data_IF_074807300700
#
_entry.id   IF_074807300700
#
_cell.length_a   1.000
_cell.length_b   1.000
_cell.length_c   1.000
_cell.angle_alpha   90.00
_cell.angle_beta   90.00
_cell.angle_gamma   90.00
#
_symmetry.space_group_name_H-M   'P 1'
#
loop_
_entity.id
_entity.type
_entity.pdbx_description
1 polymer ?
#
# COMPACT_ATOMS: atom_id res chain seq x y z
N UNK A 1 -21.85 -2.77 -16.52
CA UNK A 1 -20.93 -3.12 -15.29
C UNK A 1 -21.18 -1.61 -14.43
N UNK A 2 -22.05 -2.17 -13.17
CA UNK A 2 -22.85 -1.19 -12.25
C UNK A 2 -21.05 -0.68 -12.15
N UNK A 3 -21.87 1.11 -12.27
CA UNK A 3 -20.42 1.65 -11.80
C UNK A 3 -20.62 1.76 -10.37
N UNK A 4 -19.33 1.82 -9.81
CA UNK A 4 -18.96 1.68 -8.47
C UNK A 4 -19.24 2.78 -7.85
N UNK A 5 -19.82 2.70 -6.73
CA UNK A 5 -20.34 4.00 -5.98
C UNK A 5 -18.94 4.46 -5.06
N UNK A 6 -18.37 5.85 -5.95
CA UNK A 6 -17.24 6.18 -4.49
C UNK A 6 -17.66 7.38 -3.34
N UNK A 7 -17.59 6.51 -2.70
CA UNK A 7 -17.97 7.46 -1.16
C UNK A 7 -16.91 8.34 -0.85
N UNK A 8 -15.86 8.69 -1.07
CA UNK A 8 -14.93 9.74 -0.73
C UNK A 8 -14.16 10.22 -1.62
N UNK A 9 -13.66 11.25 -2.40
CA UNK A 9 -12.77 11.45 -3.03
C UNK A 9 -11.47 12.54 -2.46
N UNK A 10 -10.32 12.26 -2.72
CA UNK A 10 -9.00 12.62 -1.97
C UNK A 10 -8.29 13.35 -3.33
N UNK A 11 -6.99 14.09 -3.03
CA UNK A 11 -6.17 14.95 -3.70
C UNK A 11 -6.93 15.41 -4.91
N UNK A 12 -5.72 16.04 -5.44
CA UNK A 12 -6.33 16.94 -6.18
C UNK A 12 -5.71 16.59 -7.85
N UNK A 13 -5.73 17.00 -8.81
CA UNK A 13 -5.54 15.97 -10.42
C UNK A 13 -6.16 16.26 -11.01
N UNK A 14 -6.01 15.77 -12.64
CA UNK A 14 -6.54 15.66 -13.53
C UNK A 14 -6.79 13.91 -13.85
N UNK A 15 -6.13 13.30 -13.36
CA UNK A 15 -5.91 11.42 -13.36
C UNK A 15 -6.64 10.84 -11.93
N UNK A 16 -7.47 10.28 -12.42
CA UNK A 16 -8.38 9.45 -10.86
C UNK A 16 -7.97 7.89 -11.12
N UNK A 17 -7.98 7.18 -9.76
CA UNK A 17 -8.13 6.28 -9.45
C UNK A 17 -9.10 6.05 -8.56
N UNK A 18 -9.61 5.04 -8.79
CA UNK A 18 -10.84 3.91 -7.70
C UNK A 18 -9.97 3.28 -7.25
N UNK A 19 -9.98 2.96 -5.46
CA UNK A 19 -10.03 2.49 -5.09
C UNK A 19 -10.31 1.15 -4.05
N UNK A 20 -10.59 0.52 -3.67
CA UNK A 20 -11.69 -0.27 -2.46
C UNK A 20 -11.26 0.14 -1.05
N UNK A 21 -11.58 0.43 -0.58
CA UNK A 21 -11.66 0.90 0.83
C UNK A 21 -10.75 0.05 1.95
N UNK A 22 -10.46 -1.42 1.70
CA UNK A 22 -9.78 -2.24 2.34
C UNK A 22 -8.38 -1.88 1.90
N UNK A 23 -8.24 -1.20 1.05
CA UNK A 23 -6.22 -0.83 0.24
C UNK A 23 -6.70 0.32 1.18
N UNK A 24 -5.80 0.79 1.66
CA UNK A 24 -5.65 1.99 2.65
C UNK A 24 -3.91 2.47 1.84
N UNK A 25 -4.37 3.59 1.05
CA UNK A 25 -2.93 4.82 0.48
C UNK A 25 -2.42 4.90 1.65
N UNK A 26 -0.82 4.58 2.14
CA UNK A 26 -0.40 4.85 3.11
C UNK A 26 0.83 6.10 2.93
N UNK A 27 1.26 6.17 1.22
CA UNK A 27 2.32 6.94 0.75
C UNK A 27 1.87 7.44 -0.56
N UNK A 28 2.38 8.70 -0.90
CA UNK A 28 1.96 9.19 -2.10
C UNK A 28 3.51 9.68 -2.46
N UNK A 29 4.12 9.53 -3.22
CA UNK A 29 6.08 9.77 -3.53
C UNK A 29 6.74 10.46 -2.26
N UNK A 30 6.74 9.55 -1.72
CA UNK A 30 7.48 9.44 0.03
C UNK A 30 6.91 10.45 1.01
N UNK A 31 5.41 11.04 0.61
CA UNK A 31 4.41 11.66 1.56
C UNK A 31 3.68 10.86 2.12
N UNK A 32 3.27 10.92 3.42
CA UNK A 32 2.82 10.32 4.11
C UNK A 32 0.92 10.50 3.77
N UNK A 33 -0.05 9.65 3.36
CA UNK A 33 -1.05 10.39 3.08
C UNK A 33 -2.13 9.26 4.17
N UNK A 34 -3.14 9.67 4.91
CA UNK A 34 -4.23 9.79 5.41
C UNK A 34 -5.26 9.36 4.81
N UNK A 35 -5.48 7.53 4.44
CA UNK A 35 -6.38 7.25 4.05
C UNK A 35 -7.79 7.41 4.57
N UNK A 36 -9.08 8.05 3.78
CA UNK A 36 -10.19 7.90 4.36
C UNK A 36 -10.87 6.87 5.12
N UNK A 37 -11.09 6.54 6.11
CA UNK A 37 -11.36 5.64 6.91
C UNK A 37 -13.08 5.03 6.53
N UNK A 38 -13.00 4.20 5.55
CA UNK A 38 -14.22 3.61 4.97
C UNK A 38 -14.55 2.31 5.63
N UNK A 39 -15.92 1.74 6.00
CA UNK A 39 -16.07 0.37 6.79
C UNK A 39 -16.54 -0.80 5.42
N UNK A 40 -16.89 -0.01 3.98
CA UNK A 40 -16.51 -1.19 2.74
C UNK A 40 -17.00 0.39 1.63
N UNK A 41 -16.77 -0.74 0.49
CA UNK A 41 -16.79 0.74 -0.66
C UNK A 41 -15.48 1.17 -1.32
N UNK A 42 -15.51 2.07 -2.02
CA UNK A 42 -14.72 2.82 -2.87
C UNK A 42 -14.63 4.07 -2.43
N UNK A 43 -13.06 4.35 -2.29
CA UNK A 43 -12.70 6.09 -2.66
C UNK A 43 -12.00 6.18 -3.93
N UNK A 44 -12.01 7.63 -4.56
CA UNK A 44 -11.15 7.97 -5.49
C UNK A 44 -9.97 9.04 -5.08
N UNK A 45 -8.92 8.41 -5.61
CA UNK A 45 -7.69 9.46 -5.63
C UNK A 45 -6.98 10.27 -6.83
N UNK A 46 -7.25 11.45 -6.38
CA UNK A 46 -7.15 12.75 -7.51
C UNK A 46 -5.37 12.69 -7.45
N UNK A 47 -4.74 12.34 -8.79
CA UNK A 47 -3.21 12.72 -9.15
C UNK A 47 -3.15 13.48 -10.19
N UNK A 48 -2.27 14.31 -10.12
CA UNK A 48 -1.65 15.39 -10.96
C UNK A 48 -1.06 13.80 -12.22
N UNK A 49 -0.96 14.34 -13.55
CA UNK A 49 -0.10 13.79 -14.54
C UNK A 49 1.10 13.46 -14.48
N UNK A 50 1.61 12.41 -14.54
CA UNK A 50 3.09 11.97 -14.78
C UNK A 50 3.56 10.71 -13.58
N UNK A 51 4.97 10.70 -13.27
CA UNK A 51 5.27 9.33 -13.10
C UNK A 51 5.24 9.69 -11.66
N UNK A 52 4.14 8.47 -10.66
CA UNK A 52 4.21 8.73 -8.80
C UNK A 52 4.60 6.91 -8.42
N UNK A 53 4.74 7.26 -7.03
CA UNK A 53 4.71 6.12 -6.51
C UNK A 53 3.53 6.10 -5.57
N UNK A 54 2.93 4.91 -5.14
CA UNK A 54 2.10 5.24 -4.44
C UNK A 54 1.96 3.79 -3.59
N UNK A 55 1.83 3.74 -2.06
CA UNK A 55 2.04 2.91 -1.58
C UNK A 55 0.90 2.21 -0.89
N UNK A 56 0.44 1.34 -0.94
CA UNK A 56 -0.68 0.42 -0.19
C UNK A 56 -0.61 -0.40 0.85
N UNK A 57 -1.37 -0.21 1.88
CA UNK A 57 -1.81 -1.86 2.39
C UNK A 57 -2.76 -2.31 3.05
N UNK A 58 -3.04 -3.68 2.59
CA UNK A 58 -4.24 -3.92 3.12
C UNK A 58 -4.73 -3.62 4.08
N UNK A 59 -6.08 -3.40 4.69
CA UNK A 59 -6.48 -3.50 6.07
C UNK A 59 -7.87 -3.66 6.54
N UNK A 60 -8.00 -4.60 7.28
CA UNK A 60 -9.37 -4.85 7.28
C UNK A 60 -9.88 -5.53 8.29
N UNK A 61 -11.28 -5.22 9.14
CA UNK A 61 -11.59 -5.36 10.17
C UNK A 61 -13.16 -6.41 10.17
N UNK A 62 -12.87 -7.85 10.38
CA UNK A 62 -13.28 -8.60 10.21
C UNK A 62 -13.97 -9.21 11.35
N UNK A 63 -15.23 -8.09 11.57
CA UNK A 63 -16.12 -9.01 13.15
C UNK A 63 -17.15 -9.93 12.46
N UNK A 64 -16.39 -11.29 13.07
CA UNK A 64 -17.97 -12.13 13.66
C UNK A 64 -18.51 -12.28 14.93
N UNK A 65 -19.24 -11.51 14.66
CA UNK A 65 -20.71 -11.67 15.79
C UNK A 65 -19.71 -11.28 17.09
N UNK A 66 -20.02 -9.60 17.83
CA UNK A 66 -19.73 -9.36 18.89
C UNK A 66 -18.61 -9.40 19.65
N UNK A 67 -17.55 -9.72 19.59
CA UNK A 67 -16.28 -9.57 20.44
C UNK A 67 -15.11 -8.79 19.31
N UNK A 68 -14.14 -8.52 19.96
CA UNK A 68 -13.26 -7.74 19.68
C UNK A 68 -12.48 -8.00 18.24
N UNK A 69 -13.18 -7.02 17.27
CA UNK A 69 -13.07 -7.40 15.56
C UNK A 69 -11.32 -8.25 15.21
N UNK A 70 -11.11 -8.99 14.50
CA UNK A 70 -9.78 -9.21 14.35
C UNK A 70 -9.56 -8.34 12.49
N UNK A 71 -7.91 -7.61 13.18
CA UNK A 71 -7.68 -7.03 12.08
C UNK A 71 -6.78 -7.80 11.24
N UNK A 72 -7.10 -7.65 9.87
CA UNK A 72 -5.75 -8.45 9.17
C UNK A 72 -5.56 -6.87 8.33
N UNK A 73 -3.99 -7.48 8.12
CA UNK A 73 -3.29 -6.35 7.98
C UNK A 73 -2.05 -6.79 7.15
N UNK A 74 -2.02 -6.21 5.95
CA UNK A 74 -0.40 -6.80 4.99
C UNK A 74 1.30 -6.07 5.22
N UNK A 75 1.96 -6.42 4.45
CA UNK A 75 3.07 -5.65 4.43
C UNK A 75 2.54 -4.51 3.50
N UNK A 76 3.24 -3.75 3.22
CA UNK A 76 2.93 -2.99 2.21
C UNK A 76 3.27 -3.23 0.95
N UNK A 77 2.77 -2.42 0.03
CA UNK A 77 2.55 -3.30 -1.54
C UNK A 77 3.08 -1.76 -2.09
N UNK A 78 3.90 -1.19 -3.10
CA UNK A 78 4.33 -0.30 -3.76
C UNK A 78 4.06 -0.51 -5.67
N UNK A 79 3.03 0.38 -5.58
CA UNK A 79 2.55 0.43 -7.47
C UNK A 79 3.44 2.16 -7.93
N UNK A 80 4.13 1.57 -8.90
CA UNK A 80 4.45 2.56 -9.67
C UNK A 80 4.34 2.80 -11.29
N UNK A 81 3.59 4.49 -11.49
CA UNK A 81 3.15 3.77 -12.59
C UNK A 81 2.76 6.15 -13.30
N UNK A 82 3.47 5.80 -14.34
CA UNK A 82 2.85 7.03 -15.45
C UNK A 82 1.77 7.43 -16.03
N UNK A 83 1.08 8.18 -14.64
CA UNK A 83 -0.40 8.88 -14.95
C UNK A 83 -0.89 9.68 -16.26
N UNK A 84 -1.42 9.68 -16.56
CA UNK A 84 -2.09 10.26 -18.26
C UNK A 84 -3.18 11.22 -18.06
N UNK A 85 -3.09 12.11 -18.03
CA UNK A 85 -4.39 13.32 -17.67
C UNK A 85 -5.67 13.11 -18.39
N UNK A 86 -6.48 13.45 -17.17
CA UNK A 86 -7.67 13.07 -17.70
C UNK A 86 -8.68 11.33 -17.91
N UNK A 87 -7.52 10.56 -17.79
CA UNK A 87 -7.71 9.14 -17.80
C UNK A 87 -8.21 8.83 -16.09
N UNK A 88 -9.17 7.97 -16.10
CA UNK A 88 -9.90 7.18 -14.92
C UNK A 88 -8.88 5.50 -14.89
N UNK A 89 -8.28 5.72 -13.62
CA UNK A 89 -7.49 3.97 -13.24
C UNK A 89 -8.67 3.57 -12.40
N UNK A 90 -8.62 2.15 -11.94
CA UNK A 90 -8.97 1.47 -10.99
C UNK A 90 -7.65 0.43 -10.32
N UNK A 91 -7.47 0.81 -9.12
CA UNK A 91 -6.91 -0.66 -8.59
C UNK A 91 -7.93 -1.76 -8.11
N UNK A 92 -7.81 -2.75 -8.28
CA UNK A 92 -8.24 -4.62 -8.49
C UNK A 92 -7.27 -5.15 -7.27
N UNK A 93 -8.34 -5.58 -6.36
CA UNK A 93 -7.63 -7.01 -5.79
C UNK A 93 -8.76 -8.15 -5.87
N UNK A 94 -8.48 -9.57 -5.64
CA UNK A 94 -9.46 -10.33 -5.30
C UNK A 94 -10.91 -10.11 -4.68
N UNK A 95 -11.61 -11.00 -4.60
CA UNK A 95 -12.62 -10.82 -4.03
C UNK A 95 -12.13 -11.82 -3.26
N UNK A 96 -12.56 -10.95 -1.86
CA UNK A 96 -12.11 -11.75 -0.40
C UNK A 96 -13.54 -11.81 0.57
N UNK A 97 -13.72 -13.08 0.94
CA UNK A 97 -14.94 -13.29 1.22
C UNK A 97 -15.28 -13.62 2.65
N UNK A 98 -13.99 -14.09 3.26
CA UNK A 98 -13.67 -14.73 4.69
C UNK A 98 -13.02 -14.32 5.04
N UNK A 99 -12.71 -14.34 6.39
CA UNK A 99 -10.92 -13.82 7.10
C UNK A 99 -10.06 -15.02 6.80
N UNK A 100 -10.09 -16.03 6.38
CA UNK A 100 -9.35 -17.30 5.46
C UNK A 100 -8.83 -16.44 4.47
N UNK A 101 -9.67 -16.20 3.65
CA UNK A 101 -9.30 -15.41 2.44
C UNK A 101 -8.33 -14.26 2.61
N UNK A 102 -8.90 -13.37 3.72
CA UNK A 102 -8.33 -12.40 3.73
C UNK A 102 -7.13 -12.66 4.29
N UNK A 103 -6.41 -13.13 5.46
CA UNK A 103 -5.34 -13.90 6.06
C UNK A 103 -4.16 -13.73 4.80
N UNK A 104 -4.89 -14.64 3.80
CA UNK A 104 -3.92 -15.64 2.40
C UNK A 104 -3.82 -14.78 1.69
N UNK A 105 -4.56 -13.54 1.39
CA UNK A 105 -4.00 -12.42 0.96
C UNK A 105 -3.55 -11.13 1.38
N UNK A 106 -3.67 -11.19 2.90
CA UNK A 106 -2.48 -10.14 3.30
C UNK A 106 -0.72 -10.58 3.26
N UNK A 107 -0.68 -11.87 3.25
CA UNK A 107 0.66 -12.26 3.09
C UNK A 107 0.75 -12.64 1.77
N UNK A 108 -0.26 -12.70 0.82
CA UNK A 108 0.73 -12.73 -1.16
C UNK A 108 -0.34 -11.58 -1.54
N UNK A 109 -0.12 -10.36 -1.29
CA UNK A 109 -1.13 -9.59 -1.67
C UNK A 109 -0.35 -9.11 -2.84
N UNK A 110 -1.55 -9.16 -3.60
CA UNK A 110 -1.36 -9.07 -5.22
C UNK A 110 -2.32 -8.28 -5.77
N UNK A 111 -1.92 -6.55 -6.43
CA UNK A 111 -2.72 -5.57 -6.83
C UNK A 111 -2.56 -5.48 -8.06
N UNK A 112 -3.48 -5.17 -8.79
CA UNK A 112 -3.17 -4.93 -10.38
C UNK A 112 -3.97 -3.44 -10.47
N UNK A 113 -3.12 -2.46 -11.09
CA UNK A 113 -4.04 -1.06 -11.94
C UNK A 113 -4.26 -2.09 -13.23
N UNK A 114 -5.76 -0.95 -13.17
CA UNK A 114 -6.37 -1.24 -14.80
C UNK A 114 -7.21 0.00 -15.26
N UNK A 115 -7.25 0.17 -16.01
CA UNK A 115 -7.95 0.96 -17.26
C UNK A 115 -8.68 0.27 -18.32
N UNK A 116 -10.24 0.87 -18.37
CA UNK A 116 -11.07 -0.18 -19.09
C UNK A 116 -11.02 -1.66 -19.31
N UNK A 117 -10.31 -2.19 -18.20
CA UNK A 117 -10.71 -3.67 -18.05
C UNK A 117 -9.25 -4.30 -18.48
N UNK A 118 -8.08 -3.52 -19.27
CA UNK A 118 -6.90 -3.14 -19.42
C UNK A 118 -5.94 -3.43 -18.42
N UNK A 119 -5.01 -4.64 -18.02
CA UNK A 119 -4.29 -4.09 -16.91
C UNK A 119 -3.02 -3.01 -17.39
N UNK A 120 -2.52 -2.53 -16.68
CA UNK A 120 -1.78 -1.76 -16.69
C UNK A 120 -0.09 -2.00 -16.45
N UNK A 121 -0.31 -2.11 -14.52
CA UNK A 121 0.86 -2.24 -13.43
C UNK A 121 0.30 -2.94 -12.54
N UNK A 122 1.35 -3.90 -12.19
CA UNK A 122 1.22 -4.56 -10.65
C UNK A 122 2.23 -4.37 -9.59
N UNK A 123 1.14 -3.99 -8.27
CA UNK A 123 2.32 -3.81 -6.94
C UNK A 123 3.22 -5.04 -7.31
N UNK A 124 4.15 -4.54 -6.57
CA UNK A 124 5.30 -5.06 -6.09
C UNK A 124 5.30 -4.99 -4.01
N UNK A 125 5.60 -6.08 -3.60
CA UNK A 125 5.96 -5.77 -2.14
C UNK A 125 6.95 -4.96 -1.96
N UNK A 126 7.00 -4.63 -0.87
CA UNK A 126 8.26 -3.81 0.02
C UNK A 126 9.44 -4.73 0.16
N UNK A 127 9.14 -5.75 0.36
CA UNK A 127 10.14 -6.93 0.82
C UNK A 127 10.74 -6.73 -0.24
N UNK A 128 10.42 -7.75 -1.18
CA UNK A 128 10.86 -7.44 -2.68
C UNK A 128 12.46 -6.66 -3.41
N UNK A 129 11.79 -5.31 -3.27
CA UNK A 129 12.18 -4.46 -3.78
C UNK A 129 13.85 -4.49 -2.98
N UNK A 130 13.89 -4.57 -1.64
CA UNK A 130 15.00 -4.57 -1.12
C UNK A 130 15.93 -6.30 -1.39
N UNK A 131 15.26 -7.37 -1.22
CA UNK A 131 16.03 -8.66 -2.30
C UNK A 131 16.37 -8.65 -3.64
N UNK A 132 15.88 -8.00 -4.20
CA UNK A 132 16.08 -8.06 -6.09
C UNK A 132 16.05 -6.48 -6.40
N UNK A 133 16.94 -5.73 -6.05
CA UNK A 133 16.97 -4.02 -7.50
C UNK A 133 16.71 -4.35 -8.53
N UNK A 134 16.74 -5.91 -9.51
CA UNK A 134 16.78 -5.65 -10.60
C UNK A 134 15.63 -6.75 -11.34
N UNK A 135 14.27 -6.69 -10.41
CA UNK A 135 13.59 -7.53 -11.14
C UNK A 135 12.55 -6.78 -12.00
N UNK A 136 12.45 -7.11 -13.28
CA UNK A 136 12.00 -6.76 -14.52
C UNK A 136 10.64 -6.00 -14.30
N UNK A 137 9.91 -6.64 -13.49
CA UNK A 137 8.67 -6.13 -13.44
C UNK A 137 8.11 -4.68 -13.58
N UNK A 138 8.97 -4.16 -13.46
CA UNK A 138 8.23 -2.53 -13.69
C UNK A 138 7.87 -2.19 -15.02
N UNK A 139 7.35 -2.22 -16.31
CA UNK A 139 7.32 -1.26 -17.44
C UNK A 139 7.14 0.25 -17.06
N UNK A 140 8.39 0.48 -17.29
CA UNK A 140 9.03 2.07 -17.25
C UNK A 140 8.40 2.08 -18.68
N UNK A 141 7.50 3.21 -19.23
CA UNK A 141 7.74 3.66 -20.24
C UNK A 141 8.74 4.94 -19.99
N UNK A 142 10.44 4.85 -20.72
CA UNK A 142 11.50 5.84 -20.24
C UNK A 142 10.60 7.05 -21.37
N UNK A 143 10.40 8.44 -20.60
CA UNK A 143 10.36 9.28 -21.09
C UNK A 143 11.38 10.13 -20.23
N UNK A 144 12.67 10.67 -21.11
CA UNK A 144 13.80 11.01 -20.75
C UNK A 144 14.19 12.02 -19.26
N UNK A 145 15.31 11.75 -19.04
CA UNK A 145 15.82 12.53 -18.29
C UNK A 145 15.32 12.98 -16.65
N UNK A 146 15.61 12.25 -15.89
CA UNK A 146 15.91 13.04 -14.36
C UNK A 146 16.32 11.91 -13.76
N UNK A 147 17.26 12.57 -12.79
CA UNK A 147 18.78 12.17 -12.01
C UNK A 147 17.81 11.19 -10.84
N UNK A 148 18.81 9.96 -10.94
CA UNK A 148 18.64 9.11 -9.66
C UNK A 148 18.39 9.91 -8.76
N UNK A 149 16.86 9.65 -8.24
CA UNK A 149 16.73 10.08 -6.71
C UNK A 149 16.10 8.71 -6.58
N UNK A 150 17.35 8.60 -5.77
CA UNK A 150 18.02 6.87 -5.03
C UNK A 150 16.24 6.69 -4.40
N UNK A 151 15.86 5.01 -4.16
CA UNK A 151 14.64 4.61 -3.82
C UNK A 151 15.02 4.82 -2.10
N UNK A 152 14.28 5.69 -1.34
CA UNK A 152 14.37 5.72 0.17
C UNK A 152 13.64 4.79 0.58
N UNK A 153 15.01 3.59 1.14
CA UNK A 153 14.35 2.41 2.26
C UNK A 153 12.40 3.07 2.50
N UNK A 154 11.86 2.03 2.57
CA UNK A 154 10.02 1.87 2.71
C UNK A 154 10.69 1.83 4.23
N UNK A 155 10.43 2.08 5.06
CA UNK A 155 10.03 1.83 6.95
C UNK A 155 8.85 1.49 7.05
N UNK A 156 8.63 0.60 7.33
CA UNK A 156 7.08 -0.47 7.92
C UNK A 156 6.51 0.29 9.23
N UNK A 157 5.26 0.67 9.14
CA UNK A 157 5.15 1.48 11.09
C UNK A 157 5.43 0.66 11.88
N UNK A 158 5.58 -0.89 11.81
CA UNK A 158 5.81 -1.54 12.77
C UNK A 158 7.44 -1.36 13.19
N UNK A 159 8.34 -1.14 12.04
CA UNK A 159 9.75 -0.14 12.42
C UNK A 159 9.77 0.82 12.79
N UNK A 160 9.05 1.77 12.26
CA UNK A 160 9.15 3.16 13.22
C UNK A 160 8.63 3.06 14.11
N UNK A 161 7.72 2.19 14.59
CA UNK A 161 7.20 2.16 16.13
C UNK A 161 7.97 1.35 16.60
N UNK A 162 8.72 0.24 16.71
CA UNK A 162 10.11 -0.33 17.29
C UNK A 162 10.89 0.68 17.10
N UNK A 163 11.53 1.47 16.43
CA UNK A 163 12.51 2.80 16.51
C UNK A 163 11.98 3.34 17.47
N UNK A 164 10.84 3.78 17.88
CA UNK A 164 10.41 4.86 18.65
C UNK A 164 10.55 4.51 19.63
N UNK A 165 9.84 3.16 20.13
CA UNK A 165 10.12 2.71 21.61
C UNK A 165 11.50 2.26 21.55
N UNK A 166 12.20 1.97 20.90
CA UNK A 166 13.83 1.60 21.10
C UNK A 166 14.37 2.74 21.96
N UNK A 167 14.16 4.14 21.10
CA UNK A 167 14.67 5.41 21.54
C UNK A 167 14.14 6.02 22.75
N UNK A 168 12.52 5.63 23.19
CA UNK A 168 12.15 5.95 24.47
C UNK A 168 12.64 5.08 25.46
N UNK A 169 13.17 3.61 25.09
CA UNK A 169 13.41 3.08 26.37
C UNK A 169 14.77 3.45 26.66
N UNK A 170 14.95 2.96 28.40
CA UNK A 170 16.18 3.35 29.64
C UNK A 170 17.03 2.21 28.91
N UNK A 171 18.39 2.24 29.52
CA UNK A 171 19.45 1.46 29.18
C UNK A 171 19.19 -0.15 30.01
N UNK A 172 18.31 -0.38 30.82
CA UNK A 172 17.42 -1.42 31.54
C UNK A 172 16.78 -2.03 30.68
N UNK A 173 15.92 -1.74 29.89
CA UNK A 173 14.92 -2.19 29.56
C UNK A 173 15.22 -2.74 28.12
N UNK A 174 16.39 -1.66 27.25
CA UNK A 174 17.54 -2.03 26.38
C UNK A 174 17.97 -3.59 26.27
N UNK A 175 18.84 -3.33 27.72
CA UNK A 175 19.96 -4.72 28.00
C UNK A 175 18.87 -5.49 28.29
N UNK A 176 17.56 -5.74 28.70
CA UNK A 176 16.75 -6.95 28.66
C UNK A 176 16.31 -7.42 27.52
N UNK A 177 16.08 -6.46 26.56
CA UNK A 177 15.44 -6.68 24.92
C UNK A 177 16.78 -7.46 24.57
N UNK A 178 17.89 -7.55 24.55
CA UNK A 178 19.33 -7.69 23.55
C UNK A 178 19.31 -9.07 24.64
N UNK A 179 19.02 -9.39 26.27
CA UNK A 179 18.82 -10.69 26.38
C UNK A 179 17.81 -11.44 26.28
N UNK A 180 16.84 -11.07 25.66
CA UNK A 180 15.96 -11.73 24.93
C UNK A 180 16.05 -12.30 23.66
N UNK A 181 16.21 -11.39 22.57
CA UNK A 181 17.27 -11.60 21.56
C UNK A 181 18.16 -12.63 21.46
N UNK A 182 18.95 -12.99 22.59
CA UNK A 182 20.07 -13.58 22.65
C UNK A 182 20.49 -15.06 21.42
N UNK A 183 21.38 -15.79 21.07
CA UNK A 183 21.35 -16.91 20.27
C UNK A 183 20.36 -17.75 20.64
N UNK A 184 19.13 -17.88 19.30
CA UNK A 184 18.89 -18.81 19.42
C UNK A 184 19.37 -19.64 18.11
#
# INVERSE_FOLDING_TARGET
VLAKEIEKTIGQGSSQIVIPAAMQLIQLDNREIQSPELPTGYYQLNIEPGNHQLVFQYLENWNDNDDAGMIVESDPVILRFDFEADNRYQLQIPTIRDYDEAITFSENIDIALQQNGKLLAHGIKASELTANPTSPHVVYRQSGNDEDKGLIPFESNRLKTMKKLWTEATTEERKAFWMWLGPQ
#
